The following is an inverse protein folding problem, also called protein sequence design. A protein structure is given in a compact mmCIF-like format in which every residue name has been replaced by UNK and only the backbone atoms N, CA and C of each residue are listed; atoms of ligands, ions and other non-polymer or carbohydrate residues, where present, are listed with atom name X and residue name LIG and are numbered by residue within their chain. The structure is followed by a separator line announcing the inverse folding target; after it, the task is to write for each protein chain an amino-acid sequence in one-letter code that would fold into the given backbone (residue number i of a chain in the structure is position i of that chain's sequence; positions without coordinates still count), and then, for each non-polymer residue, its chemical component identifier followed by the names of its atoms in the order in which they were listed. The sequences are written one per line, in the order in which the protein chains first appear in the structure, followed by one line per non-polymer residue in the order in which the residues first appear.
data_IF_396566320514
#
_entry.id   IF_396566320514
#
_cell.length_a   1.000
_cell.length_b   1.000
_cell.length_c   1.000
_cell.angle_alpha   90.00
_cell.angle_beta   90.00
_cell.angle_gamma   90.00
#
_symmetry.space_group_name_H-M   'P 1'
#
loop_
_entity.id
_entity.type
_entity.pdbx_description
1 polymer ?
#
# COMPACT_ATOMS: atom_id res chain seq x y z
N UNK A 1 17.31 -16.48 8.41
CA UNK A 1 16.79 -16.28 7.02
C UNK A 1 16.09 -14.76 7.25
N UNK A 2 15.69 -14.11 6.88
CA UNK A 2 14.49 -13.23 6.71
C UNK A 2 13.08 -13.75 5.73
N UNK A 3 12.25 -13.83 6.59
CA UNK A 3 10.76 -14.22 6.01
C UNK A 3 9.80 -12.82 5.41
N UNK A 4 8.99 -13.24 4.26
CA UNK A 4 8.32 -12.56 4.12
C UNK A 4 7.47 -11.11 5.38
N UNK A 5 7.19 -11.60 6.45
CA UNK A 5 6.70 -11.27 7.43
C UNK A 5 7.81 -10.26 8.13
N UNK A 6 9.08 -10.42 8.14
CA UNK A 6 9.91 -9.60 8.70
C UNK A 6 10.36 -8.29 7.96
N UNK A 7 10.28 -8.94 6.35
CA UNK A 7 10.21 -7.40 5.72
C UNK A 7 8.59 -6.59 5.49
N UNK A 8 7.77 -7.18 5.45
CA UNK A 8 6.66 -6.34 6.10
C UNK A 8 6.54 -5.67 7.15
N UNK A 9 7.13 -6.08 8.38
CA UNK A 9 7.37 -5.50 9.80
C UNK A 9 8.48 -4.38 9.23
N UNK A 10 9.48 -4.24 8.89
CA UNK A 10 10.62 -3.57 8.64
C UNK A 10 10.39 -2.55 7.27
N UNK A 11 9.23 -2.55 6.57
CA UNK A 11 8.67 -2.10 5.47
C UNK A 11 8.24 -0.25 6.08
N UNK A 12 7.62 -0.65 6.97
CA UNK A 12 6.81 0.34 7.79
C UNK A 12 5.50 0.48 7.22
N UNK A 13 5.07 -0.89 5.84
CA UNK A 13 3.76 -0.01 5.39
C UNK A 13 2.79 -1.44 5.89
N UNK A 14 1.59 -1.39 5.41
CA UNK A 14 0.22 -2.80 5.72
C UNK A 14 0.20 -3.63 4.68
N UNK A 15 -0.31 -4.65 4.91
CA UNK A 15 -0.90 -5.47 4.31
C UNK A 15 -1.59 -4.93 3.09
N UNK A 16 -2.12 -4.15 2.93
CA UNK A 16 -2.90 -3.61 2.34
C UNK A 16 -2.59 -2.60 1.01
N UNK A 17 -1.37 -1.74 1.54
CA UNK A 17 -0.84 -1.40 1.02
C UNK A 17 0.22 -1.84 0.40
N UNK A 18 0.88 -2.89 0.37
CA UNK A 18 1.95 -3.66 -0.09
C UNK A 18 0.71 -4.60 -1.29
N UNK A 19 -0.27 -5.21 -1.02
CA UNK A 19 -1.14 -5.57 -2.34
C UNK A 19 -1.13 -4.57 -2.85
N UNK A 20 -2.11 -3.30 -2.72
CA UNK A 20 -2.16 -1.94 -3.51
C UNK A 20 -0.85 -2.23 -4.70
N UNK A 21 0.49 -2.14 -4.03
CA UNK A 21 1.66 -2.16 -4.94
C UNK A 21 1.77 -3.43 -6.18
N UNK A 22 1.39 -4.77 -5.28
CA UNK A 22 0.97 -6.25 -5.68
C UNK A 22 0.28 -5.87 -7.07
N UNK A 23 -1.01 -5.84 -7.02
CA UNK A 23 -1.74 -5.07 -8.09
C UNK A 23 -1.22 -3.97 -9.26
N UNK A 24 -1.07 -2.83 -8.43
CA UNK A 24 -0.52 -1.83 -9.37
C UNK A 24 0.53 -1.89 -10.45
N UNK A 25 1.65 -2.71 -9.65
CA UNK A 25 3.27 -3.10 -10.88
C UNK A 25 3.04 -4.38 -11.09
N UNK A 26 2.06 -5.84 -10.66
CA UNK A 26 2.08 -7.12 -10.78
C UNK A 26 3.46 -7.63 -10.59
N UNK A 27 4.05 -7.24 -9.46
CA UNK A 27 5.06 -7.92 -8.73
C UNK A 27 5.02 -8.84 -7.91
N UNK A 28 5.91 -9.92 -7.75
CA UNK A 28 5.55 -10.62 -6.48
C UNK A 28 5.84 -10.01 -5.02
N UNK A 29 4.92 -11.13 -4.02
CA UNK A 29 4.99 -10.32 -2.93
C UNK A 29 6.15 -9.76 -2.06
N UNK A 30 7.02 -10.27 -2.37
CA UNK A 30 8.35 -9.99 -1.39
C UNK A 30 8.98 -9.13 -2.16
N UNK A 31 8.70 -8.43 -3.95
CA UNK A 31 9.41 -7.54 -4.60
C UNK A 31 8.00 -6.14 -4.27
N UNK A 32 6.81 -6.12 -4.01
CA UNK A 32 5.65 -5.32 -4.20
C UNK A 32 6.26 -4.84 -2.36
N UNK A 33 6.31 -5.67 -1.75
CA UNK A 33 6.91 -5.07 -0.33
C UNK A 33 8.36 -4.09 -0.29
N UNK A 34 9.51 -4.28 -1.21
CA UNK A 34 10.57 -3.62 -1.00
C UNK A 34 10.15 -2.38 -1.86
N UNK A 35 9.39 -2.55 -3.00
CA UNK A 35 9.11 -1.77 -3.95
C UNK A 35 8.33 -0.27 -3.37
N UNK A 36 7.41 -1.06 -2.40
CA UNK A 36 6.56 -0.10 -1.81
C UNK A 36 7.51 0.64 -0.26
N UNK A 37 8.33 -0.31 0.23
CA UNK A 37 8.93 0.58 1.26
C UNK A 37 10.10 1.42 0.83
N UNK A 38 10.80 1.80 -0.44
CA UNK A 38 11.37 2.51 -1.77
C UNK A 38 10.55 3.36 -2.18
N UNK A 39 9.17 2.65 -2.41
CA UNK A 39 8.24 4.41 -2.62
C UNK A 39 7.80 5.25 -1.41
N UNK A 40 7.95 5.19 -0.23
CA UNK A 40 7.48 5.59 0.93
C UNK A 40 8.87 6.68 1.23
N UNK A 41 10.18 6.03 0.89
CA UNK A 41 11.10 6.87 1.56
C UNK A 41 11.31 8.50 0.35
N UNK A 42 10.25 8.39 -0.65
CA UNK A 42 10.76 10.27 -1.10
C UNK A 42 9.05 10.50 -1.40
N UNK A 43 8.93 11.96 -1.44
CA UNK A 43 7.69 12.53 -1.50
C UNK A 43 7.01 12.21 -3.21
N UNK A 44 7.69 11.91 -3.97
CA UNK A 44 7.15 11.60 -5.17
C UNK A 44 6.50 9.78 -5.25
N UNK A 45 7.71 9.17 -4.58
CA UNK A 45 6.96 7.92 -4.51
C UNK A 45 5.57 7.64 -3.76
N UNK A 46 5.59 8.47 -2.35
CA UNK A 46 4.39 8.43 -1.37
C UNK A 46 3.08 9.04 -2.33
N UNK A 47 3.25 9.90 -3.12
CA UNK A 47 2.26 10.48 -4.12
C UNK A 47 1.62 8.76 -5.13
N UNK A 48 2.83 8.16 -5.60
CA UNK A 48 2.20 7.24 -6.07
C UNK A 48 1.78 6.27 -5.35
N UNK A 49 2.28 6.22 -3.94
CA UNK A 49 1.52 4.99 -3.22
C UNK A 49 0.41 5.74 -2.94
N UNK A 50 -0.21 6.47 -2.94
CA UNK A 50 -1.46 6.96 -2.86
C UNK A 50 -2.76 7.22 -4.23
N UNK A 51 -1.53 6.92 -4.91
CA UNK A 51 -2.55 6.65 -5.90
C UNK A 51 -2.97 5.28 -6.22
N UNK A 52 -1.86 4.32 -5.80
CA UNK A 52 -2.50 2.89 -6.43
C UNK A 52 -3.45 2.42 -5.41
N UNK A 53 -3.37 2.96 -3.85
CA UNK A 53 -4.41 2.65 -2.90
C UNK A 53 -5.88 3.34 -3.19
N UNK A 54 -5.49 4.56 -3.67
CA UNK A 54 -6.72 4.96 -4.49
C UNK A 54 -7.51 4.19 -5.47
N UNK A 55 -6.93 3.64 -6.54
CA UNK A 55 -7.30 3.14 -7.31
C UNK A 55 -7.49 1.47 -6.83
N UNK A 56 -6.63 0.99 -6.15
CA UNK A 56 -7.39 -0.07 -5.02
C UNK A 56 -9.08 0.23 -4.40
N UNK A 57 -9.23 1.85 -3.67
CA UNK A 57 -10.26 1.91 -3.38
C UNK A 57 -11.71 1.98 -4.19
N UNK A 58 -11.63 2.23 -5.26
CA UNK A 58 -11.76 2.36 -6.54
C UNK A 58 -12.52 0.95 -7.07
N UNK A 59 -11.72 0.22 -6.86
CA UNK A 59 -12.03 -1.30 -7.00
C UNK A 59 -13.44 -2.12 -5.87
N UNK A 60 -12.44 -1.73 -5.22
CA UNK A 60 -13.00 -2.47 -3.70
C UNK A 60 -14.96 -1.83 -3.77
N UNK A 61 -14.74 -1.00 -3.88
CA UNK A 61 -16.15 0.02 -3.94
C UNK A 61 -17.42 -0.09 -5.33
N UNK A 62 -16.35 -0.46 -6.53
CA UNK A 62 -16.93 -0.90 -7.81
C UNK A 62 -17.25 -2.99 -7.32
N UNK A 63 -16.72 -3.19 -5.94
CA UNK A 63 -17.03 -4.83 -5.70
C UNK A 63 -18.28 -4.64 -4.23
N UNK A 64 -19.05 -5.55 -3.99
CA UNK A 64 -20.24 -6.08 -2.94
C UNK A 64 -19.08 -6.04 -1.85
N UNK A 65 -18.11 -5.80 -1.69
CA UNK A 65 -17.55 -5.45 -0.58
C UNK A 65 -17.31 -4.49 0.04
N UNK A 66 -18.32 -3.72 1.17
CA UNK A 66 -17.79 -2.58 1.32
C UNK A 66 -17.11 -2.53 2.92
N UNK A 67 -16.91 -3.90 3.26
CA UNK A 67 -15.62 -3.77 4.14
C UNK A 67 -14.51 -3.66 3.82
N UNK A 68 -13.72 -4.16 2.76
CA UNK A 68 -12.46 -4.09 2.59
C UNK A 68 -12.30 -2.48 2.07
N UNK A 69 -13.24 -2.29 1.57
CA UNK A 69 -13.06 -0.74 0.85
C UNK A 69 -12.99 0.16 2.33
N UNK A 70 -13.98 -0.01 2.83
CA UNK A 70 -13.41 1.05 4.14
C UNK A 70 -12.16 0.37 5.38
N UNK A 71 -11.45 -0.83 4.69
CA UNK A 71 -10.04 -0.78 5.35
C UNK A 71 -9.49 -0.20 4.50
N UNK A 72 -9.70 -0.04 3.24
CA UNK A 72 -8.26 0.63 2.24
C UNK A 72 -8.29 1.53 2.62
N UNK A 73 -9.79 2.55 2.83
CA UNK A 73 -10.15 4.22 3.17
C UNK A 73 -9.16 4.30 4.65
N UNK A 74 -9.25 3.47 5.47
CA UNK A 74 -8.40 3.79 6.91
C UNK A 74 -7.15 3.88 6.45
N UNK A 75 -6.46 2.90 5.84
CA UNK A 75 -5.09 2.35 5.71
C UNK A 75 -4.57 3.96 4.79
N UNK A 76 -5.39 4.13 3.56
CA UNK A 76 -5.06 5.03 2.80
C UNK A 76 -5.02 6.90 3.99
N UNK A 77 -5.80 7.09 5.07
CA UNK A 77 -5.81 8.02 5.45
C UNK A 77 -4.86 8.38 6.83
N UNK A 78 -4.32 6.68 7.30
CA UNK A 78 -3.21 6.34 7.94
C UNK A 78 -1.60 6.70 7.30
N UNK A 79 -1.69 6.27 5.68
CA UNK A 79 -0.42 6.82 5.22
C UNK A 79 -0.14 7.84 5.03
N UNK A 80 -1.40 8.37 4.44
CA UNK A 80 -1.14 10.58 4.25
C UNK A 80 -0.96 10.70 5.60
N UNK A 81 -1.74 10.49 6.60
CA UNK A 81 -1.45 11.02 8.24
C UNK A 81 0.33 10.62 8.58
N UNK A 82 0.79 9.55 8.52
CA UNK A 82 2.19 9.06 8.39
C UNK A 82 3.19 9.44 7.57
N UNK A 83 2.67 9.45 6.01
CA UNK A 83 4.01 10.27 4.90
C UNK A 83 3.66 11.25 4.66
N UNK A 84 3.82 12.45 6.15
CA UNK A 84 3.89 14.09 5.62
C UNK A 84 4.66 14.62 4.27
N UNK A 85 4.78 14.10 3.35
CA UNK A 85 5.63 14.63 2.64
C UNK A 85 4.85 15.78 1.53
N UNK A 86 3.38 16.27 1.82
CA UNK A 86 2.71 17.11 0.84
C UNK A 86 3.13 18.90 0.92
#
# INVERSE_FOLDING_TARGET
MITLEDCVDMSGLTDEEILSVEEAEHLPPMEACARGHQLAESPKGCRLMMKYLLDSIERAEGSTDLKHAEELHRDYEQFAASHHYI
#
